data_IF_178735766808
#
_entry.id   IF_178735766808
#
_cell.length_a   1.000
_cell.length_b   1.000
_cell.length_c   1.000
_cell.angle_alpha   90.00
_cell.angle_beta   90.00
_cell.angle_gamma   90.00
#
_symmetry.space_group_name_H-M   'P 1'
#
loop_
_entity.id
_entity.type
_entity.pdbx_description
1 polymer ?
#
# COMPACT_ATOMS: atom_id res chain seq x y z
N UNK A 1 17.45 -5.91 6.53
CA UNK A 1 17.89 -5.34 7.95
C UNK A 1 16.47 -3.96 8.29
N UNK A 2 16.31 -4.24 9.56
CA UNK A 2 15.38 -3.39 10.80
C UNK A 2 15.93 -2.23 10.25
N UNK A 3 15.30 -1.25 9.89
CA UNK A 3 15.78 0.34 9.75
C UNK A 3 15.56 0.75 11.39
N UNK A 4 16.46 1.18 11.88
CA UNK A 4 16.29 2.06 13.35
C UNK A 4 15.28 2.98 12.61
N UNK A 5 14.26 3.40 13.76
CA UNK A 5 13.08 3.95 13.79
C UNK A 5 13.73 5.70 13.61
N UNK A 6 13.10 6.29 12.71
CA UNK A 6 12.97 8.15 13.18
C UNK A 6 12.48 8.60 14.34
N UNK A 7 13.02 8.37 15.30
CA UNK A 7 12.27 9.53 16.61
C UNK A 7 11.83 10.59 16.17
N UNK A 8 11.99 11.32 15.39
CA UNK A 8 11.88 13.14 15.10
C UNK A 8 10.53 12.60 14.58
N UNK A 9 10.62 11.49 13.36
CA UNK A 9 9.08 11.78 12.92
C UNK A 9 8.17 10.51 13.50
N UNK A 10 8.56 9.70 14.23
CA UNK A 10 7.28 9.30 15.11
C UNK A 10 7.28 10.40 16.32
N UNK A 11 7.54 11.12 17.14
CA UNK A 11 7.13 12.53 17.50
C UNK A 11 6.19 13.21 17.11
N UNK A 12 7.20 13.75 15.39
CA UNK A 12 6.27 14.47 14.98
C UNK A 12 4.44 14.08 14.84
N UNK A 13 4.66 12.39 14.32
CA UNK A 13 3.33 11.76 14.56
C UNK A 13 2.70 12.17 15.47
N UNK A 14 2.80 11.35 16.76
CA UNK A 14 2.83 11.90 18.00
C UNK A 14 1.82 12.72 18.27
N UNK A 15 2.97 14.18 17.55
CA UNK A 15 2.58 15.28 17.93
C UNK A 15 0.82 15.78 16.84
N UNK A 16 0.85 15.95 15.80
CA UNK A 16 -0.05 15.71 14.54
C UNK A 16 -1.68 15.05 15.50
N UNK A 17 -1.16 13.67 16.18
CA UNK A 17 -1.93 13.08 16.72
C UNK A 17 -2.88 13.33 18.28
N UNK A 18 -1.81 14.16 18.95
CA UNK A 18 -2.26 14.79 19.87
C UNK A 18 -3.10 16.40 19.78
N UNK A 19 -3.50 16.74 18.89
CA UNK A 19 -3.56 18.07 18.48
C UNK A 19 -5.07 17.91 17.72
N UNK A 20 -6.02 18.24 18.85
CA UNK A 20 -7.79 18.38 18.63
C UNK A 20 -8.21 18.80 17.16
N UNK A 21 -7.17 19.99 16.70
CA UNK A 21 -7.64 21.05 15.47
C UNK A 21 -7.37 19.96 14.25
N UNK A 22 -6.75 18.90 13.91
CA UNK A 22 -6.56 18.09 13.00
C UNK A 22 -7.21 17.03 12.04
N UNK A 23 -7.55 17.59 11.26
CA UNK A 23 -8.65 16.18 10.96
C UNK A 23 -8.22 15.16 10.26
N UNK A 24 -8.95 14.45 9.26
CA UNK A 24 -8.47 12.97 8.82
C UNK A 24 -7.67 12.88 7.58
N UNK A 25 -8.07 14.12 6.74
CA UNK A 25 -6.85 15.17 5.68
C UNK A 25 -5.51 15.61 6.19
N UNK A 26 -5.64 15.57 7.05
CA UNK A 26 -4.25 16.53 7.65
C UNK A 26 -3.35 15.05 8.47
N UNK A 27 -4.02 14.11 8.71
CA UNK A 27 -3.19 12.75 9.13
C UNK A 27 -3.32 11.90 7.70
N UNK A 28 -4.15 11.83 6.93
CA UNK A 28 -4.30 11.14 5.16
C UNK A 28 -2.43 11.97 5.09
N UNK A 29 -2.62 13.29 4.21
CA UNK A 29 -1.68 13.93 3.93
C UNK A 29 -0.24 13.81 4.42
N UNK A 30 -0.21 12.92 5.94
CA UNK A 30 0.90 12.97 6.90
C UNK A 30 1.40 11.65 6.16
N UNK A 31 0.67 10.43 6.34
CA UNK A 31 1.15 9.20 6.20
C UNK A 31 0.94 8.55 4.52
N UNK A 32 0.77 9.76 3.92
CA UNK A 32 1.30 9.88 2.51
C UNK A 32 2.69 10.30 2.37
N UNK A 33 2.80 11.16 2.92
CA UNK A 33 4.61 11.79 2.73
C UNK A 33 5.78 10.70 3.99
N UNK A 34 4.95 9.88 4.45
CA UNK A 34 5.96 9.48 5.58
C UNK A 34 5.20 7.80 5.62
N UNK A 35 5.13 7.06 4.49
CA UNK A 35 4.86 5.69 4.05
C UNK A 35 5.11 4.52 5.06
N UNK A 36 6.17 5.14 5.80
CA UNK A 36 7.04 3.73 6.86
C UNK A 36 6.21 3.63 7.96
N UNK A 37 4.72 5.35 8.04
CA UNK A 37 4.04 5.08 9.28
C UNK A 37 2.51 3.89 8.70
N UNK A 38 2.92 4.03 7.56
CA UNK A 38 1.45 3.50 7.32
C UNK A 38 1.84 1.76 7.39
N UNK A 39 1.19 0.97 8.43
CA UNK A 39 0.88 -0.47 8.56
C UNK A 39 0.33 -1.37 7.34
N UNK A 40 1.05 -1.98 6.20
CA UNK A 40 0.67 -2.66 5.35
C UNK A 40 0.46 -4.40 5.89
N UNK A 41 1.02 -4.41 6.57
CA UNK A 41 0.90 -5.80 7.32
C UNK A 41 0.04 -6.62 6.89
N UNK A 42 -1.14 -5.98 7.95
CA UNK A 42 -2.41 -6.62 7.67
C UNK A 42 -2.93 -7.24 6.29
N UNK A 43 -3.54 -8.92 6.10
CA UNK A 43 -3.60 -9.24 5.18
C UNK A 43 -2.40 -9.63 4.27
N UNK A 44 -1.41 -9.34 4.26
CA UNK A 44 -0.38 -9.63 3.44
C UNK A 44 -0.40 -11.34 3.11
N UNK A 45 0.23 -11.46 1.94
CA UNK A 45 0.38 -12.88 1.42
C UNK A 45 1.67 -12.87 1.05
N UNK A 46 2.10 -13.95 0.62
CA UNK A 46 3.33 -14.99 0.58
C UNK A 46 4.40 -13.88 -0.27
N UNK A 47 3.89 -13.36 -1.31
CA UNK A 47 4.59 -12.26 -2.32
C UNK A 47 4.64 -10.91 -1.79
N UNK A 48 3.92 -10.60 -0.58
CA UNK A 48 4.05 -9.39 0.62
C UNK A 48 3.30 -8.30 -0.17
N UNK A 49 3.69 -7.06 -0.20
CA UNK A 49 3.15 -5.83 -0.82
C UNK A 49 3.34 -5.50 -2.02
N UNK A 50 1.97 -5.68 -3.18
CA UNK A 50 2.67 -5.46 -4.62
C UNK A 50 3.10 -4.39 -4.91
N UNK A 51 4.74 -5.05 -5.66
CA UNK A 51 5.29 -3.47 -6.13
C UNK A 51 5.72 -2.47 -5.11
N UNK A 52 5.44 -3.23 -4.12
CA UNK A 52 5.94 -1.76 -2.88
C UNK A 52 4.87 -0.28 -2.96
N UNK A 53 3.95 -0.51 -3.46
CA UNK A 53 3.22 0.51 -3.85
C UNK A 53 1.72 0.55 -2.93
N UNK A 54 1.21 1.67 -2.95
CA UNK A 54 0.39 2.38 -1.97
C UNK A 54 -0.77 2.54 -3.34
N UNK A 55 -1.66 2.78 -3.11
CA UNK A 55 -2.55 3.54 -3.90
C UNK A 55 -3.75 4.32 -3.00
N UNK A 56 -3.26 5.90 -2.68
CA UNK A 56 -3.99 6.70 -1.95
C UNK A 56 -5.47 7.02 -2.65
N UNK A 57 -6.49 7.20 -2.08
CA UNK A 57 -7.48 7.72 -2.55
C UNK A 57 -8.15 7.17 -3.59
N UNK A 58 -8.37 5.64 -3.10
CA UNK A 58 -9.01 4.58 -4.16
C UNK A 58 -10.64 4.61 -4.24
N UNK A 59 -11.29 4.96 -5.36
CA UNK A 59 -12.65 5.03 -5.55
C UNK A 59 -13.35 3.77 -5.76
N UNK A 60 -14.45 3.58 -4.71
CA UNK A 60 -15.20 2.82 -4.23
C UNK A 60 -16.74 2.95 -3.95
N UNK A 61 -17.56 2.31 -4.81
CA UNK A 61 -18.87 2.45 -4.18
C UNK A 61 -19.02 3.97 -4.03
N UNK A 62 -18.94 4.94 -4.95
CA UNK A 62 -19.39 6.56 -4.85
C UNK A 62 -18.44 7.10 -4.29
N UNK A 63 -17.54 6.35 -2.92
CA UNK A 63 -17.11 7.10 -2.24
C UNK A 63 -15.33 6.91 -2.66
N UNK A 64 -14.64 7.03 -1.66
CA UNK A 64 -12.96 6.92 -1.55
C UNK A 64 -12.29 6.56 -0.73
N UNK A 65 -12.01 5.22 -0.93
CA UNK A 65 -11.22 4.44 0.24
C UNK A 65 -9.87 5.30 0.64
N UNK A 66 -9.15 5.64 1.63
CA UNK A 66 -8.19 6.35 2.00
C UNK A 66 -6.64 5.73 1.23
N UNK A 67 -7.01 4.62 1.61
CA UNK A 67 -5.67 3.61 0.83
C UNK A 67 -6.45 2.91 0.11
N UNK A 68 -5.74 1.87 -1.04
CA UNK A 68 -5.72 0.65 -1.57
C UNK A 68 -4.00 0.17 -1.44
N UNK A 69 -4.08 -1.23 -1.11
CA UNK A 69 -3.12 -2.22 -1.95
C UNK A 69 -3.28 -3.27 -1.85
N UNK A 70 -2.57 -4.10 -3.11
CA UNK A 70 -2.52 -5.20 -4.06
C UNK A 70 -1.47 -6.26 -2.58
N UNK A 71 -1.84 -7.39 -2.74
CA UNK A 71 -0.89 -8.65 -2.16
C UNK A 71 -1.44 -10.16 -2.79
N UNK A 72 -0.97 -10.40 -3.12
CA UNK A 72 -0.78 -12.01 -4.33
C UNK A 72 -0.17 -13.22 -3.48
N UNK A 73 -0.58 -14.28 -3.93
CA UNK A 73 -0.20 -15.43 -3.91
C UNK A 73 -0.13 -16.10 -5.55
N UNK A 74 0.29 -17.45 -5.99
CA UNK A 74 0.31 -17.60 -7.22
C UNK A 74 -1.09 -18.02 -7.94
N UNK A 75 -2.40 -17.95 -6.37
CA UNK A 75 -3.08 -18.66 -6.97
C UNK A 75 -5.00 -17.58 -6.73
N UNK A 76 -4.38 -16.14 -5.80
CA UNK A 76 -5.14 -15.15 -5.62
C UNK A 76 -4.63 -13.68 -5.80
N UNK A 77 -5.40 -12.74 -6.01
CA UNK A 77 -5.57 -11.58 -5.23
C UNK A 77 -5.86 -11.11 -4.09
N UNK A 78 -5.45 -10.18 -2.85
CA UNK A 78 -6.07 -9.55 -2.25
C UNK A 78 -6.12 -8.16 -2.26
N UNK A 79 -6.79 -7.72 -2.65
CA UNK A 79 -7.73 -5.83 -2.14
C UNK A 79 -7.99 -5.53 -1.45
N UNK A 80 -6.75 -4.78 -0.30
CA UNK A 80 -6.94 -4.52 1.20
C UNK A 80 -7.27 -2.79 0.54
N UNK A 81 -8.54 -2.50 1.27
CA UNK A 81 -9.18 -1.11 1.65
C UNK A 81 -8.62 -0.59 2.80
N UNK A 82 -8.09 0.23 3.04
CA UNK A 82 -7.74 1.03 4.38
C UNK A 82 -9.01 2.37 4.90
N UNK A 83 -9.74 2.40 5.54
CA UNK A 83 -10.45 3.78 5.93
C UNK A 83 -8.84 4.28 6.85
N UNK A 84 -9.00 5.26 7.06
CA UNK A 84 -8.29 6.25 8.44
C UNK A 84 -9.40 6.93 9.20
N UNK A 85 -9.54 7.54 10.42
CA UNK A 85 -10.58 8.29 11.48
C UNK A 85 -9.93 8.88 12.31
N UNK A 86 -10.25 10.18 12.61
CA UNK A 86 -9.67 10.59 13.58
C UNK A 86 -9.30 10.45 14.61
N UNK A 87 -8.06 10.91 15.22
CA UNK A 87 -7.24 9.78 16.54
C UNK A 87 -7.88 9.78 17.93
N UNK A 88 -9.08 11.14 18.26
CA UNK A 88 -9.84 11.17 19.10
C UNK A 88 -11.19 10.20 18.98
N UNK A 89 -11.42 9.66 18.33
CA UNK A 89 -12.76 8.54 17.80
C UNK A 89 -12.27 7.69 19.32
N UNK A 90 -13.57 7.49 20.26
CA UNK A 90 -13.57 6.62 21.08
C UNK A 90 -13.75 5.43 20.65
N UNK A 91 -13.23 3.82 20.74
CA UNK A 91 -13.80 2.93 20.45
C UNK A 91 -15.14 2.43 20.89
N UNK A 92 -15.31 2.64 22.69
CA UNK A 92 -15.85 2.10 23.50
C UNK A 92 -15.82 2.87 24.01
N UNK A 93 -17.59 2.96 24.53
CA UNK A 93 -18.25 3.45 25.67
C UNK A 93 -17.96 3.31 26.81
N UNK A 94 -17.81 4.31 27.79
CA UNK A 94 -17.46 4.77 29.26
C UNK A 94 -17.88 3.96 30.23
N UNK A 95 -19.19 2.95 29.85
CA UNK A 95 -19.97 1.95 30.72
C UNK A 95 -19.55 1.26 31.30
N UNK A 96 -19.29 1.18 32.85
CA UNK A 96 -18.94 0.26 33.74
C UNK A 96 -19.47 -1.22 33.96
N UNK A 97 -20.82 -1.48 33.35
CA UNK A 97 -21.39 -2.68 33.43
C UNK A 97 -21.18 -3.72 31.97
N UNK A 98 -21.04 -3.13 31.02
CA UNK A 98 -20.72 -4.00 29.53
C UNK A 98 -19.47 -3.00 28.58
N UNK A 99 -18.97 -3.74 28.15
CA UNK A 99 -18.19 -3.31 26.88
C UNK A 99 -18.93 -2.83 25.81
N UNK A 100 -19.45 -2.09 25.44
CA UNK A 100 -20.37 -1.35 24.25
C UNK A 100 -19.35 -0.59 23.28
N UNK A 101 -19.69 -1.17 22.07
CA UNK A 101 -19.11 0.02 21.22
C UNK A 101 -19.34 1.35 20.93
N UNK A 102 -18.54 2.56 20.36
CA UNK A 102 -19.29 3.78 20.72
C UNK A 102 -19.72 3.96 19.46
N UNK A 103 -20.87 5.38 19.26
CA UNK A 103 -21.49 5.18 17.63
C UNK A 103 -20.54 5.36 16.60
N UNK A 104 -19.37 6.60 16.83
CA UNK A 104 -18.43 7.06 16.31
C UNK A 104 -17.47 5.37 15.51
N UNK A 105 -17.25 4.65 16.37
CA UNK A 105 -16.47 3.12 16.04
C UNK A 105 -17.89 2.31 14.93
N UNK A 106 -18.87 2.12 15.37
CA UNK A 106 -19.83 1.58 14.75
C UNK A 106 -20.27 2.08 13.28
N UNK A 107 -20.30 3.95 12.98
CA UNK A 107 -20.43 4.31 11.64
C UNK A 107 -19.32 3.96 11.18
N UNK A 108 -17.76 3.92 11.72
CA UNK A 108 -16.96 4.17 10.51
C UNK A 108 -16.88 2.48 10.13
N UNK A 109 -17.20 1.56 11.29
CA UNK A 109 -17.52 0.26 10.83
C UNK A 109 -18.00 0.27 9.46
N UNK A 110 -19.40 0.63 9.49
CA UNK A 110 -20.55 0.67 8.56
C UNK A 110 -19.81 1.03 7.31
N UNK A 111 -19.04 2.64 7.46
CA UNK A 111 -18.79 3.19 6.29
C UNK A 111 -18.34 1.76 5.24
N UNK A 112 -17.26 1.21 6.13
CA UNK A 112 -16.03 0.13 5.84
C UNK A 112 -17.00 -1.05 4.58
N UNK A 113 -18.12 -0.92 5.57
CA UNK A 113 -19.64 -1.98 4.72
C UNK A 113 -19.70 -1.97 3.64
N UNK A 114 -19.90 -1.10 3.20
CA UNK A 114 -20.54 0.08 2.25
C UNK A 114 -19.57 -0.59 1.09
N UNK A 115 -17.98 -0.97 1.40
CA UNK A 115 -17.12 -1.17 0.25
C UNK A 115 -17.60 -3.05 0.04
N UNK A 116 -17.68 -3.45 0.94
CA UNK A 116 -17.85 -4.94 1.12
C UNK A 116 -19.33 -5.54 0.10
N UNK A 117 -20.72 -4.67 0.50
CA UNK A 117 -21.41 -4.96 -0.45
C UNK A 117 -21.63 -4.53 -1.83
N UNK A 118 -20.76 -2.82 -2.21
CA UNK A 118 -20.49 -2.66 -3.39
C UNK A 118 -19.57 -4.01 -4.20
N UNK A 119 -18.48 -4.53 -3.68
CA UNK A 119 -17.81 -5.16 -4.28
C UNK A 119 -18.34 -6.86 -4.67
N UNK A 120 -19.19 -7.54 -3.57
CA UNK A 120 -20.13 -8.37 -4.15
C UNK A 120 -20.86 -8.00 -5.13
N UNK A 121 -21.64 -7.03 -5.62
CA UNK A 121 -22.42 -6.54 -6.52
C UNK A 121 -21.46 -6.32 -8.34
N UNK A 122 -20.04 -5.79 -7.99
CA UNK A 122 -19.46 -5.10 -8.98
C UNK A 122 -17.97 -5.42 -8.87
N UNK A 123 -17.74 -6.69 -8.28
CA UNK A 123 -16.83 -7.28 -8.63
C UNK A 123 -16.28 -7.11 -10.48
N UNK A 124 -16.76 -6.87 -11.79
CA UNK A 124 -16.08 -6.85 -12.64
C UNK A 124 -15.33 -5.43 -12.35
N UNK A 125 -16.14 -4.57 -12.66
CA UNK A 125 -16.07 -3.11 -12.52
C UNK A 125 -14.46 -2.67 -11.71
N UNK A 126 -14.35 -3.04 -10.46
CA UNK A 126 -13.42 -2.93 -9.85
C UNK A 126 -11.96 -3.39 -10.28
N UNK A 127 -13.00 -4.75 -10.91
CA UNK A 127 -11.73 -5.62 -11.16
C UNK A 127 -10.69 -4.24 -12.49
N UNK A 128 -11.52 -3.88 -13.43
CA UNK A 128 -11.54 -3.55 -14.64
C UNK A 128 -10.24 -1.79 -14.11
N UNK A 129 -10.41 -1.27 -12.93
CA UNK A 129 -10.03 -0.76 -12.18
C UNK A 129 -8.76 -0.82 -11.84
N UNK A 130 -8.24 -2.01 -11.46
CA UNK A 130 -7.00 -2.32 -10.98
C UNK A 130 -6.12 -3.52 -11.88
N UNK A 131 -6.79 -3.27 -13.03
CA UNK A 131 -6.36 -4.44 -14.36
C UNK A 131 -4.82 -4.03 -15.01
N UNK A 132 -4.56 -2.38 -14.70
CA UNK A 132 -3.16 -2.31 -14.87
C UNK A 132 -2.08 -2.60 -13.81
N UNK A 133 -2.66 -2.87 -12.94
CA UNK A 133 -1.90 -3.58 -11.62
C UNK A 133 -1.82 -4.84 -11.89
N UNK A 134 -3.17 -5.57 -12.21
CA UNK A 134 -2.89 -7.38 -11.94
C UNK A 134 -1.88 -8.25 -12.79
N UNK A 135 -0.54 -7.53 -12.32
CA UNK A 135 0.57 -8.60 -13.21
C UNK A 135 1.38 -8.79 -12.14
N UNK A 136 2.02 -10.17 -13.11
CA UNK A 136 2.46 -10.27 -14.03
C UNK A 136 0.54 -11.16 -14.91
N UNK A 137 0.53 -10.98 -15.87
CA UNK A 137 -0.35 -11.13 -16.51
C UNK A 137 -0.88 -12.78 -16.58
N UNK A 138 -0.15 -14.32 -16.09
CA UNK A 138 -1.03 -15.22 -16.01
C UNK A 138 -1.44 -15.08 -14.85
N UNK A 139 -1.58 -14.16 -13.79
CA UNK A 139 -1.91 -14.24 -12.41
C UNK A 139 -3.35 -12.69 -12.14
N UNK A 140 -3.41 -12.71 -13.45
CA UNK A 140 -4.32 -11.27 -14.08
C UNK A 140 -5.60 -12.04 -13.95
N UNK A 141 -5.88 -13.00 -14.56
CA UNK A 141 -7.28 -14.14 -14.23
C UNK A 141 -7.31 -14.38 -12.94
N UNK A 142 -6.43 -14.48 -11.41
CA UNK A 142 -6.72 -15.31 -10.30
C UNK A 142 -8.18 -14.46 -9.61
N UNK A 143 -8.40 -15.01 -8.64
CA UNK A 143 -9.58 -14.38 -7.59
C UNK A 143 -9.25 -13.41 -6.81
N UNK A 144 -9.73 -12.03 -6.75
CA UNK A 144 -9.24 -11.39 -6.42
C UNK A 144 -10.24 -11.37 -4.50
N UNK A 145 -10.44 -11.18 -3.51
CA UNK A 145 -10.69 -11.11 -2.62
C UNK A 145 -10.65 -10.27 -1.67
N UNK A 146 -11.79 -9.51 -1.19
CA UNK A 146 -11.81 -7.85 -0.82
C UNK A 146 -11.22 -8.08 1.23
N UNK A 147 -10.60 -7.59 1.41
CA UNK A 147 -10.18 -7.61 2.66
C UNK A 147 -10.34 -5.47 3.08
N UNK A 148 -9.99 -5.67 4.60
CA UNK A 148 -10.38 -4.17 4.94
C UNK A 148 -9.31 -3.89 6.05
N UNK A 149 -8.73 -2.84 6.26
CA UNK A 149 -8.46 -2.29 8.10
C UNK A 149 -8.93 -1.08 7.91
N UNK A 150 -9.42 -0.72 9.24
CA UNK A 150 -10.08 0.46 9.88
C UNK A 150 -8.81 1.10 10.75
N UNK A 151 -8.24 2.21 10.56
CA UNK A 151 -7.74 3.06 11.26
C UNK A 151 -8.22 4.00 12.00
N UNK A 152 -8.32 4.03 13.34
CA UNK A 152 -9.25 4.28 14.37
C UNK A 152 -8.91 4.52 15.56
N UNK A 153 -8.57 5.94 16.14
CA UNK A 153 -8.41 6.03 17.68
C UNK A 153 -7.04 6.12 18.11
N UNK A 154 -6.97 6.02 19.56
CA UNK A 154 -5.99 5.77 20.42
C UNK A 154 -6.25 4.94 21.50
N UNK A 155 -5.09 4.29 21.51
CA UNK A 155 -5.06 3.54 22.94
C UNK A 155 -4.16 4.14 24.24
N UNK A 156 -3.79 5.26 23.60
CA UNK A 156 -3.03 6.20 24.85
C UNK A 156 -4.21 6.16 26.22
N UNK A 157 -3.91 6.21 27.58
CA UNK A 157 -4.51 6.45 28.37
C UNK A 157 -5.55 5.56 29.04
N UNK A 158 -5.68 4.30 28.14
CA UNK A 158 -5.89 3.24 29.00
C UNK A 158 -5.60 2.01 27.94
N UNK A 159 -5.07 1.42 28.37
CA UNK A 159 -4.51 -0.28 27.45
C UNK A 159 -6.12 -1.00 27.41
N UNK A 160 -6.60 -1.30 26.36
CA UNK A 160 -7.88 -1.82 26.13
C UNK A 160 -7.78 -3.41 27.20
N UNK A 161 -8.86 -3.26 27.72
CA UNK A 161 -9.19 -4.55 28.75
C UNK A 161 -9.01 -5.53 27.85
N UNK A 162 -9.16 -6.89 28.79
CA UNK A 162 -8.94 -7.41 27.67
C UNK A 162 -10.30 -8.03 27.01
N UNK A 163 -11.58 -8.06 27.95
CA UNK A 163 -12.72 -8.02 27.50
C UNK A 163 -12.82 -6.88 26.08
N UNK A 164 -12.51 -5.66 26.02
CA UNK A 164 -12.21 -4.63 25.02
C UNK A 164 -11.12 -5.46 23.74
N UNK A 165 -10.24 -6.07 24.10
CA UNK A 165 -9.64 -6.64 23.01
C UNK A 165 -10.24 -7.73 22.61
N UNK A 166 -11.05 -8.77 23.61
CA UNK A 166 -11.98 -9.88 22.46
C UNK A 166 -12.83 -9.18 21.99
N UNK A 167 -13.87 -8.05 22.33
CA UNK A 167 -14.63 -7.69 21.60
C UNK A 167 -13.87 -7.08 19.81
N UNK A 168 -12.78 -6.55 20.08
CA UNK A 168 -12.34 -6.07 18.89
C UNK A 168 -11.87 -7.51 18.05
N UNK A 169 -10.98 -8.42 18.33
CA UNK A 169 -11.05 -9.72 18.19
C UNK A 169 -12.14 -10.90 17.13
N UNK A 170 -12.98 -10.35 18.17
CA UNK A 170 -15.11 -10.72 17.65
C UNK A 170 -15.46 -10.13 16.21
N UNK A 171 -15.36 -9.16 16.50
CA UNK A 171 -15.58 -7.94 15.03
C UNK A 171 -14.95 -8.34 14.42
N UNK A 172 -13.15 -8.24 14.20
CA UNK A 172 -12.09 -8.46 13.37
C UNK A 172 -12.67 -10.21 12.06
N UNK A 173 -12.69 -10.93 13.15
CA UNK A 173 -12.86 -12.46 13.18
C UNK A 173 -14.22 -12.47 11.75
N UNK A 174 -15.33 -11.91 12.71
CA UNK A 174 -17.11 -11.66 11.90
C UNK A 174 -17.11 -11.01 10.57
N UNK A 175 -16.42 -9.75 10.38
CA UNK A 175 -16.58 -9.25 9.23
C UNK A 175 -15.44 -8.98 8.32
N UNK A 176 -13.97 -10.22 8.96
CA UNK A 176 -12.99 -9.90 7.61
C UNK A 176 -12.56 -8.49 7.86
N UNK A 177 -12.37 -7.57 8.86
CA UNK A 177 -11.41 -6.38 9.16
C UNK A 177 -10.72 -6.46 9.70
N UNK A 178 -9.28 -5.63 9.86
CA UNK A 178 -8.90 -5.20 10.42
C UNK A 178 -8.73 -4.04 11.58
N UNK A 179 -8.52 -3.71 12.98
CA UNK A 179 -9.16 -2.79 13.36
C UNK A 179 -7.79 -2.39 14.52
N UNK A 180 -6.86 -1.03 13.93
CA UNK A 180 -5.81 -1.00 13.94
C UNK A 180 -5.86 0.42 15.04
N UNK A 181 -5.25 0.96 15.85
CA UNK A 181 -5.33 2.52 16.53
C UNK A 181 -3.74 2.83 15.98
N UNK A 182 -3.90 4.59 16.11
CA UNK A 182 -2.85 5.38 15.98
C UNK A 182 -1.45 4.72 16.87
N UNK A 183 -1.77 4.45 18.07
CA UNK A 183 -0.48 4.25 19.00
C UNK A 183 -0.31 2.32 18.93
N UNK A 184 -1.16 1.77 18.15
CA UNK A 184 -0.11 0.45 17.17
C UNK A 184 0.60 0.73 16.07
N UNK A 185 0.24 1.74 14.99
CA UNK A 185 1.31 2.05 14.33
C UNK A 185 2.36 2.81 14.32
N UNK A 186 2.52 3.38 15.61
CA UNK A 186 3.38 4.02 16.33
C UNK A 186 4.67 2.90 16.42
N UNK A 187 3.85 2.02 17.54
CA UNK A 187 4.76 0.94 18.10
C UNK A 187 5.06 -0.16 16.81
N UNK A 188 4.58 -0.31 15.71
CA UNK A 188 4.92 -1.42 14.05
C UNK A 188 6.08 -0.68 13.92
N UNK A 189 5.92 0.83 13.91
CA UNK A 189 7.20 1.56 13.26
C UNK A 189 8.29 1.59 14.06
N UNK A 190 8.33 1.96 15.09
CA UNK A 190 9.35 2.12 16.37
C UNK A 190 10.06 0.72 16.19
N UNK A 191 8.92 -0.31 16.02
CA UNK A 191 9.52 -2.06 16.11
C UNK A 191 10.46 -1.94 15.06
N UNK A 192 10.74 -0.92 14.55
CA UNK A 192 11.34 -1.29 12.51
C UNK A 192 11.09 -2.14 12.03
N UNK A 193 9.44 -2.14 11.70
CA UNK A 193 8.65 -2.90 10.59
C UNK A 193 8.46 -1.51 9.66
N UNK A 194 8.67 -0.36 9.80
CA UNK A 194 8.53 1.20 8.77
C UNK A 194 9.28 0.60 7.71
N UNK A 195 8.34 0.33 6.38
CA UNK A 195 9.18 0.36 5.19
C UNK A 195 8.80 1.74 3.91
N UNK A 196 9.74 2.17 3.19
CA UNK A 196 8.79 3.46 2.69
C UNK A 196 8.28 2.85 1.13
N UNK A 197 7.20 3.24 0.64
CA UNK A 197 6.22 2.99 -0.25
C UNK A 197 5.99 3.84 -1.17
N UNK A 198 5.86 3.00 -2.47
CA UNK A 198 5.60 4.10 -3.76
C UNK A 198 3.95 4.68 -3.46
N UNK A 199 3.80 5.72 -3.49
CA UNK A 199 1.95 6.30 -3.69
C UNK A 199 1.66 6.35 -4.67
N UNK A 200 0.63 5.99 -5.36
CA UNK A 200 0.11 6.42 -6.44
C UNK A 200 -1.14 6.81 -6.67
N UNK A 201 -1.83 7.16 -7.10
CA UNK A 201 -2.79 8.31 -7.61
C UNK A 201 -3.78 7.25 -8.37
N UNK A 202 -5.13 7.25 -8.19
CA UNK A 202 -5.90 6.82 -9.51
C UNK A 202 -6.37 8.02 -10.77
N UNK A 203 -6.16 7.53 -11.65
CA UNK A 203 -6.68 8.47 -13.24
C UNK A 203 -8.06 7.59 -14.04
N UNK A 204 -8.50 8.39 -15.14
CA UNK A 204 -8.76 7.91 -15.85
C UNK A 204 -8.52 6.64 -16.24
N UNK A 205 -7.82 6.90 -17.11
CA UNK A 205 -6.82 5.53 -17.59
C UNK A 205 -5.25 5.32 -16.60
N UNK A 206 -5.94 4.34 -15.73
CA UNK A 206 -4.48 3.59 -14.55
C UNK A 206 -4.60 4.85 -13.68
N UNK A 207 -3.00 4.79 -13.23
CA UNK A 207 -2.45 5.41 -12.27
C UNK A 207 -1.79 6.50 -12.55
N UNK A 208 -1.37 7.48 -12.06
CA UNK A 208 0.29 8.18 -11.48
C UNK A 208 1.06 7.93 -10.39
N UNK A 209 1.74 7.92 -10.65
CA UNK A 209 3.27 8.45 -9.09
C UNK A 209 2.80 9.62 -8.47
N UNK A 210 2.09 9.21 -7.57
CA UNK A 210 1.95 11.06 -6.44
C UNK A 210 2.89 11.32 -5.74
N UNK A 211 3.91 10.18 -5.20
CA UNK A 211 4.90 10.41 -4.22
C UNK A 211 6.09 8.94 -4.51
N UNK A 212 7.05 9.39 -3.99
CA UNK A 212 8.09 8.38 -4.08
C UNK A 212 9.08 8.38 -3.12
N UNK A 213 8.12 8.06 -1.95
CA UNK A 213 9.32 8.09 -0.93
C UNK A 213 9.64 6.49 -0.69
N UNK A 214 9.24 5.60 -1.20
CA UNK A 214 9.93 4.31 -1.35
C UNK A 214 10.00 3.91 -3.10
N UNK A 215 11.04 3.09 -3.14
CA UNK A 215 10.85 2.77 -4.91
C UNK A 215 10.33 1.71 -5.36
N UNK A 216 9.44 1.31 -6.11
CA UNK A 216 8.75 0.64 -6.56
C UNK A 216 9.39 -0.25 -6.99
N UNK A 217 8.89 -2.10 -6.88
CA UNK A 217 9.28 -2.84 -7.22
C UNK A 217 8.74 -4.10 -8.44
N UNK A 218 9.43 -3.81 -9.33
CA UNK A 218 8.63 -4.43 -10.74
C UNK A 218 7.69 -3.59 -11.57
N UNK A 219 7.40 -2.70 -11.23
CA UNK A 219 6.29 -1.69 -11.66
C UNK A 219 6.38 -1.33 -13.25
N UNK A 220 7.88 -1.38 -13.36
CA UNK A 220 8.02 -0.67 -14.63
C UNK A 220 8.32 -2.03 -15.69
N UNK A 221 8.51 -2.86 -14.83
CA UNK A 221 8.97 -4.09 -15.49
C UNK A 221 7.58 -4.74 -16.08
N UNK A 222 6.57 -4.37 -15.64
CA UNK A 222 4.99 -5.01 -16.07
C UNK A 222 4.42 -4.06 -17.03
N UNK A 223 3.99 -2.65 -16.15
CA UNK A 223 3.12 -1.10 -16.57
C UNK A 223 3.76 -0.56 -17.08
N UNK A 224 2.92 -0.21 -18.66
CA UNK A 224 3.23 0.60 -19.47
C UNK A 224 2.65 2.06 -18.65
N UNK A 225 3.15 3.16 -20.16
CA UNK A 225 3.38 4.60 -19.81
C UNK A 225 1.60 4.67 -19.99
N UNK A 226 0.92 4.09 -21.47
CA UNK A 226 -0.31 3.86 -21.61
C UNK A 226 -1.37 3.69 -20.07
N UNK A 227 -0.33 2.98 -18.68
CA UNK A 227 -1.41 2.99 -17.85
C UNK A 227 -0.92 3.51 -16.62
N UNK A 228 0.56 4.20 -16.59
CA UNK A 228 1.03 5.08 -15.19
C UNK A 228 1.78 5.80 -16.03
N UNK A 229 1.30 7.33 -15.33
CA UNK A 229 1.91 8.34 -15.27
C UNK A 229 3.23 8.95 -14.28
N UNK A 230 3.82 9.62 -14.83
CA UNK A 230 5.19 9.47 -13.82
C UNK A 230 5.42 11.16 -13.94
N UNK A 231 5.19 11.94 -13.18
CA UNK A 231 5.31 13.28 -13.02
C UNK A 231 7.49 13.60 -13.36
N UNK A 232 7.28 14.86 -13.93
CA UNK A 232 8.66 15.01 -14.18
C UNK A 232 9.54 15.11 -13.23
N UNK A 233 9.04 15.75 -12.01
CA UNK A 233 10.10 15.65 -10.90
C UNK A 233 10.24 14.11 -10.17
N UNK A 234 9.51 13.48 -9.93
CA UNK A 234 9.00 11.77 -10.26
C UNK A 234 10.49 11.07 -10.99
N UNK A 235 10.01 11.43 -12.31
CA UNK A 235 11.14 10.46 -13.30
C UNK A 235 12.44 11.21 -13.11
N UNK A 236 13.04 12.02 -12.58
CA UNK A 236 14.16 12.78 -12.89
C UNK A 236 14.56 12.31 -11.54
N UNK A 237 14.06 12.07 -10.36
CA UNK A 237 14.72 11.32 -9.10
C UNK A 237 14.84 9.73 -9.48
N UNK A 238 13.77 9.32 -10.55
CA UNK A 238 14.19 7.29 -10.95
C UNK A 238 15.28 7.36 -11.60
N UNK A 239 15.58 8.58 -12.93
CA UNK A 239 16.68 8.55 -13.58
C UNK A 239 18.28 8.59 -12.54
N UNK A 240 17.80 9.51 -11.54
CA UNK A 240 19.20 9.38 -10.52
C UNK A 240 19.49 7.92 -9.52
N UNK A 241 18.38 7.55 -9.83
CA UNK A 241 18.39 5.94 -8.97
C UNK A 241 18.32 4.93 -10.04
N UNK A 242 19.10 5.90 -11.40
CA UNK A 242 19.65 4.82 -12.62
C UNK A 242 18.62 3.73 -13.05
N UNK A 243 16.86 4.41 -13.43
CA UNK A 243 15.99 3.48 -14.35
C UNK A 243 15.98 4.25 -15.54
N UNK A 244 16.36 3.59 -16.81
CA UNK A 244 16.18 3.89 -17.69
C UNK A 244 14.67 4.84 -18.50
N UNK A 245 14.31 5.68 -17.59
CA UNK A 245 13.01 5.96 -17.80
C UNK A 245 12.76 6.99 -19.25
N UNK A 246 13.55 6.76 -19.91
CA UNK A 246 13.71 7.47 -21.22
C UNK A 246 13.42 6.02 -22.51
N UNK A 247 13.50 4.71 -22.16
CA UNK A 247 13.27 3.65 -22.65
C UNK A 247 12.17 3.14 -22.43
N UNK A 248 11.41 3.45 -20.97
CA UNK A 248 9.80 3.12 -20.41
C UNK A 248 9.24 4.24 -21.23
N UNK A 249 9.66 5.41 -21.21
CA UNK A 249 8.41 6.02 -22.11
C UNK A 249 8.01 5.50 -23.42
N UNK A 250 9.24 5.55 -23.72
CA UNK A 250 9.19 4.87 -25.50
C UNK A 250 8.61 3.04 -25.58
N UNK A 251 8.20 3.02 -24.59
CA UNK A 251 6.99 1.60 -24.16
C UNK A 251 7.91 0.46 -24.37
N UNK A 252 9.63 0.79 -23.99
CA UNK A 252 9.97 -0.82 -23.21
C UNK A 252 10.22 -1.03 -21.77
N UNK A 253 9.22 -1.51 -21.61
CA UNK A 253 9.58 -2.15 -20.27
C UNK A 253 10.82 -2.46 -19.57
N UNK A 254 11.31 -2.17 -18.25
CA UNK A 254 12.24 -2.61 -17.63
C UNK A 254 12.50 -3.82 -17.20
N UNK A 255 12.51 -4.94 -17.93
CA UNK A 255 13.10 -5.98 -17.25
C UNK A 255 14.18 -6.51 -16.32
N UNK A 256 15.61 -6.03 -16.88
CA UNK A 256 16.58 -6.10 -16.43
C UNK A 256 17.24 -5.58 -15.49
N UNK A 257 17.06 -6.01 -14.22
CA UNK A 257 16.97 -5.86 -12.76
C UNK A 257 15.86 -4.64 -12.32
N UNK A 258 15.17 -4.75 -12.85
CA UNK A 258 13.72 -3.90 -12.71
C UNK A 258 14.05 -2.48 -12.95
N UNK A 259 14.93 -1.67 -13.45
CA UNK A 259 15.56 -0.47 -14.10
C UNK A 259 16.29 -0.24 -15.49
N UNK A 260 16.71 -1.11 -16.11
CA UNK A 260 16.92 -1.62 -17.29
C UNK A 260 16.12 -2.44 -18.39
N UNK A 261 16.00 -1.14 -19.36
CA UNK A 261 15.31 -2.01 -20.67
C UNK A 261 16.05 -3.44 -21.43
N UNK A 262 16.72 -3.52 -21.35
CA UNK A 262 17.99 -4.03 -21.92
C UNK A 262 19.40 -4.36 -21.04
N UNK A 263 20.26 -5.18 -21.48
CA UNK A 263 21.67 -5.28 -20.46
C UNK A 263 22.41 -3.63 -20.29
N UNK A 264 22.61 -3.31 -19.42
CA UNK A 264 23.37 -2.01 -19.63
C UNK A 264 24.83 -2.12 -19.39
N UNK A 265 25.26 -1.47 -20.79
CA UNK A 265 26.67 -0.96 -20.76
C UNK A 265 27.29 -0.97 -19.09
N UNK A 266 28.85 -0.98 -19.35
CA UNK A 266 29.43 -0.90 -18.12
C UNK A 266 29.47 0.48 -17.49
N UNK A 267 29.11 1.29 -18.44
CA UNK A 267 29.10 2.93 -18.07
C UNK A 267 27.64 3.31 -17.37
N UNK A 268 26.67 2.44 -18.06
CA UNK A 268 25.15 2.74 -17.41
C UNK A 268 24.78 1.62 -16.32
N UNK A 269 25.87 1.13 -16.26
CA UNK A 269 26.21 -0.13 -14.80
C UNK A 269 26.62 0.91 -13.03
N UNK A 270 27.38 1.87 -13.88
CA UNK A 270 27.99 2.25 -12.94
C UNK A 270 28.93 1.94 -12.08
N UNK A 271 28.87 1.83 -10.80
CA UNK A 271 29.38 1.31 -9.32
C UNK A 271 28.59 0.16 -8.94
N UNK A 272 28.23 -0.35 -9.73
CA UNK A 272 27.31 -1.98 -9.95
C UNK A 272 28.42 -2.98 -9.71
N UNK A 273 28.82 -3.56 -8.50
CA UNK A 273 29.89 -4.40 -8.47
C UNK A 273 29.60 -5.41 -9.53
N UNK A 274 30.45 -5.91 -9.89
CA UNK A 274 31.04 -6.89 -11.27
C UNK A 274 29.94 -8.35 -10.77
N UNK A 275 30.07 -8.84 -9.29
CA UNK A 275 29.30 -9.67 -8.95
C UNK A 275 27.87 -9.45 -9.05
N UNK A 276 27.24 -8.36 -8.90
CA UNK A 276 26.03 -8.19 -8.94
C UNK A 276 25.64 -8.34 -10.19
N UNK A 277 26.16 -7.87 -11.33
CA UNK A 277 25.93 -8.05 -12.53
C UNK A 277 25.89 -9.13 -13.11
N UNK A 278 26.63 -10.04 -12.82
CA UNK A 278 26.74 -11.21 -13.58
C UNK A 278 25.74 -12.10 -12.80
N UNK A 279 25.26 -11.85 -11.65
CA UNK A 279 23.92 -12.55 -10.50
C UNK A 279 22.78 -12.13 -11.79
N UNK A 280 23.02 -10.79 -12.18
CA UNK A 280 21.59 -9.98 -12.81
C UNK A 280 21.71 -10.81 -14.37
N UNK A 281 22.51 -10.76 -14.94
CA UNK A 281 22.79 -11.74 -16.17
C UNK A 281 22.49 -12.80 -16.01
N UNK A 282 22.93 -13.69 -15.21
CA UNK A 282 22.77 -15.24 -15.12
C UNK A 282 21.35 -15.22 -14.67
N UNK A 283 20.51 -14.59 -13.85
CA UNK A 283 19.08 -14.24 -13.89
C UNK A 283 18.29 -14.01 -14.96
N UNK A 284 19.04 -13.13 -15.50
CA UNK A 284 17.56 -12.86 -16.82
C UNK A 284 18.31 -14.09 -18.01
N UNK A 285 19.34 -14.36 -18.20
CA UNK A 285 19.33 -15.53 -19.26
C UNK A 285 18.50 -16.96 -18.60
N UNK A 286 18.25 -16.97 -17.59
CA UNK A 286 17.88 -17.72 -17.17
C UNK A 286 15.79 -17.34 -17.32
N UNK A 287 15.64 -16.22 -17.42
CA UNK A 287 14.09 -15.93 -18.16
C UNK A 287 13.88 -16.47 -19.38
N UNK A 288 12.60 -17.67 -19.17
CA UNK A 288 12.12 -17.79 -20.65
C UNK A 288 11.57 -16.86 -21.19
N UNK A 289 12.82 -17.17 -22.35
CA UNK A 289 11.78 -15.80 -23.58
C UNK A 289 10.90 -16.25 -24.36
N UNK A 290 10.21 -15.10 -23.77
CA UNK A 290 8.73 -15.11 -24.66
C UNK A 290 9.33 -14.67 -26.44
N UNK A 291 9.35 -15.57 -26.92
CA UNK A 291 9.45 -15.61 -28.16
C UNK A 291 8.29 -15.37 -28.53
N UNK A 292 8.02 -14.50 -29.34
CA UNK A 292 6.55 -14.13 -30.74
C UNK A 292 5.27 -15.07 -29.99
N UNK A 293 4.34 -14.25 -29.48
CA UNK A 293 2.90 -14.84 -29.45
C UNK A 293 2.46 -13.55 -30.66
N UNK A 294 2.00 -13.79 -31.86
CA UNK A 294 1.09 -12.85 -32.21
C UNK A 294 -0.63 -12.79 -32.61
#
# INVERSE_FOLDING_TARGET
MRQPPDEALASAFAQLLADDGQDENDIQAFLEQHTELLDTSPWLLNHRLHMNCVIAKFPIAGRTADFAYLTKSSDRWILVLVEIERANKSLFTTSSKHVGSSSAFNEALAQTAVWRDYWEQHQSEVRERLLPLLVPSPMARNRIELRRVLIIGRSTGKDFSQAQRDRIASIEEDQKIKILTYDSLLRSYRSGWGEKKCVLSPRSTGYAIKRLDGLPKLLFAYVLPEHLSVPVPIETRLKAEGYQMDAWRNNQLLRFNEKWATEPTDEEAGDVHPAVLSVIRAADRARPSKAKRR
#
